data_IF_708874283848
#
_entry.id   IF_708874283848
#
_cell.length_a   1.000
_cell.length_b   1.000
_cell.length_c   1.000
_cell.angle_alpha   90.00
_cell.angle_beta   90.00
_cell.angle_gamma   90.00
#
_symmetry.space_group_name_H-M   'P 1'
#
loop_
_entity.id
_entity.type
_entity.pdbx_description
1 polymer ?
#
# COMPACT_ATOMS: atom_id res chain seq x y z
N UNK A 1 6.41 -9.76 18.53
CA UNK A 1 5.49 -10.07 17.01
C UNK A 1 5.60 -9.05 16.10
N UNK A 2 5.28 -9.17 14.93
CA UNK A 2 5.26 -8.57 13.68
C UNK A 2 4.13 -8.07 13.17
N UNK A 3 3.33 -7.13 12.65
CA UNK A 3 2.15 -6.62 12.05
C UNK A 3 2.05 -7.03 11.26
N UNK A 4 2.15 -8.18 10.62
CA UNK A 4 2.16 -8.93 9.91
C UNK A 4 1.36 -10.31 10.81
N UNK A 5 2.20 -10.30 11.47
CA UNK A 5 1.46 -12.31 12.16
C UNK A 5 0.30 -11.75 12.76
N UNK A 6 0.26 -10.76 13.38
CA UNK A 6 -1.02 -10.47 14.01
C UNK A 6 -2.35 -10.95 12.48
N UNK A 7 -1.84 -10.01 10.59
CA UNK A 7 -3.22 -10.58 9.94
C UNK A 7 -3.20 -11.80 10.15
N UNK A 8 -1.82 -12.70 10.09
CA UNK A 8 -2.23 -14.21 9.98
C UNK A 8 -2.79 -14.80 11.14
N UNK A 9 -2.90 -14.40 12.14
CA UNK A 9 -3.23 -14.68 13.71
C UNK A 9 -4.89 -14.25 13.82
N UNK A 10 -5.19 -13.33 13.00
CA UNK A 10 -7.35 -13.12 12.54
C UNK A 10 -7.67 -14.23 11.98
N UNK A 11 -7.04 -14.74 10.82
CA UNK A 11 -6.82 -15.95 9.91
C UNK A 11 -8.83 -16.12 9.60
N UNK A 12 -9.11 -14.77 9.03
CA UNK A 12 -10.20 -14.45 8.26
C UNK A 12 -10.60 -13.76 7.49
N UNK A 13 -10.95 -13.82 6.46
CA UNK A 13 -11.66 -12.56 5.26
C UNK A 13 -12.55 -11.48 5.84
N UNK A 14 -11.77 -9.84 5.35
CA UNK A 14 -12.60 -9.21 5.47
C UNK A 14 -13.00 -8.24 4.17
N UNK A 15 -14.14 -7.47 4.44
CA UNK A 15 -14.44 -6.67 3.38
C UNK A 15 -13.07 -5.77 2.79
N UNK A 16 -12.54 -4.88 3.35
CA UNK A 16 -11.34 -4.21 3.25
C UNK A 16 -10.33 -4.51 4.74
N UNK A 17 -9.53 -4.01 4.01
CA UNK A 17 -7.79 -3.72 4.56
C UNK A 17 -7.19 -2.45 4.55
N UNK A 18 -7.02 -1.68 5.39
CA UNK A 18 -6.23 -0.48 5.35
C UNK A 18 -4.73 -0.59 5.97
N UNK A 19 -4.10 -0.63 5.61
CA UNK A 19 -2.89 -0.64 5.72
C UNK A 19 -1.96 0.67 5.76
N UNK A 20 -1.09 1.25 6.81
CA UNK A 20 -0.23 1.88 6.68
C UNK A 20 1.21 1.86 7.64
N UNK A 21 2.39 2.58 7.27
CA UNK A 21 3.74 1.89 7.71
C UNK A 21 4.60 2.12 6.41
N UNK A 22 5.76 1.41 7.25
CA UNK A 22 6.97 1.58 6.50
C UNK A 22 6.72 0.52 5.07
N UNK A 23 6.87 0.63 4.09
CA UNK A 23 6.89 0.09 2.29
C UNK A 23 6.84 -1.38 2.64
N UNK A 24 7.63 -2.15 3.18
CA UNK A 24 7.67 -3.29 3.20
C UNK A 24 6.80 -4.00 4.39
N UNK A 25 6.64 -3.51 5.39
CA UNK A 25 5.15 -3.90 6.50
C UNK A 25 4.36 -3.72 5.61
N UNK A 26 4.19 -2.39 4.80
CA UNK A 26 2.88 -2.23 4.09
C UNK A 26 2.60 -3.83 2.77
N UNK A 27 3.65 -4.09 2.46
CA UNK A 27 3.51 -5.11 1.09
C UNK A 27 3.12 -6.48 1.63
N UNK A 28 4.04 -6.98 2.79
CA UNK A 28 4.03 -7.79 3.76
C UNK A 28 2.43 -8.35 4.01
N UNK A 29 2.29 -7.17 5.10
CA UNK A 29 0.62 -7.18 5.47
C UNK A 29 -0.54 -6.90 4.59
N UNK A 30 -0.37 -6.70 3.16
CA UNK A 30 -1.18 -6.30 1.87
C UNK A 30 -1.19 -7.92 1.60
N UNK A 31 -0.19 -8.64 1.24
CA UNK A 31 0.07 -10.32 0.80
C UNK A 31 -0.74 -10.76 1.90
N UNK A 32 -0.46 -10.74 3.56
CA UNK A 32 -0.92 -11.24 3.69
C UNK A 32 -2.52 -11.53 4.07
N UNK A 33 -3.38 -10.38 4.01
CA UNK A 33 -4.47 -10.23 3.94
C UNK A 33 -5.73 -10.77 2.88
N UNK A 34 -4.64 -10.71 1.68
CA UNK A 34 -5.14 -11.23 0.37
C UNK A 34 -5.06 -12.94 0.72
N UNK A 35 -4.02 -13.23 1.22
CA UNK A 35 -3.97 -14.90 1.83
C UNK A 35 -4.73 -15.15 2.31
N UNK A 36 -4.95 -14.49 3.09
CA UNK A 36 -6.48 -14.98 4.13
C UNK A 36 -7.75 -14.93 3.57
N UNK A 37 -8.17 -14.58 2.08
CA UNK A 37 -8.96 -14.21 1.05
C UNK A 37 -9.55 -12.60 1.34
N UNK A 38 -9.39 -11.90 1.96
CA UNK A 38 -9.61 -10.43 1.51
C UNK A 38 -9.49 -9.88 -0.10
N UNK A 39 -10.17 -9.68 -0.67
CA UNK A 39 -10.38 -9.06 -2.13
C UNK A 39 -8.92 -8.05 -2.25
N UNK A 40 -8.28 -8.60 -3.39
CA UNK A 40 -7.48 -7.50 -3.77
C UNK A 40 -7.61 -6.14 -3.58
N UNK A 41 -8.79 -5.75 -4.63
CA UNK A 41 -9.46 -4.34 -4.82
C UNK A 41 -9.92 -3.65 -3.74
N UNK A 42 -9.90 -4.62 -2.06
CA UNK A 42 -10.51 -4.36 -0.99
C UNK A 42 -8.98 -4.01 -0.44
N UNK A 43 -8.24 -4.28 -0.43
CA UNK A 43 -7.02 -3.94 0.43
C UNK A 43 -6.30 -2.36 -0.10
N UNK A 44 -6.29 -1.51 0.91
CA UNK A 44 -6.01 -0.41 0.36
C UNK A 44 -4.09 0.08 1.70
N UNK A 45 -3.55 0.24 0.93
CA UNK A 45 -2.22 0.79 1.50
C UNK A 45 -1.91 2.43 1.28
N UNK A 46 -1.52 3.00 2.33
CA UNK A 46 -1.12 4.76 2.22
C UNK A 46 0.11 4.89 2.39
N UNK A 47 0.29 5.50 0.91
CA UNK A 47 1.97 5.63 0.48
C UNK A 47 2.38 6.80 0.71
N UNK A 48 3.68 7.02 1.47
CA UNK A 48 4.51 7.57 1.42
C UNK A 48 6.11 8.11 0.37
N UNK A 49 5.76 9.24 0.32
CA UNK A 49 7.10 9.91 -0.78
C UNK A 49 7.71 11.24 0.09
N UNK A 50 8.69 11.51 -0.87
CA UNK A 50 8.94 12.82 -0.94
C UNK A 50 8.44 13.97 -1.33
N UNK A 51 7.40 14.25 -1.07
CA UNK A 51 6.92 16.02 -0.73
C UNK A 51 7.69 17.16 -1.08
N UNK A 52 7.71 17.40 -2.07
CA UNK A 52 8.20 18.96 -1.98
C UNK A 52 7.05 20.28 -2.02
N UNK A 53 6.30 20.30 -3.37
CA UNK A 53 5.22 21.19 -3.80
C UNK A 53 3.81 21.20 -2.68
N UNK A 54 3.25 19.94 -2.79
CA UNK A 54 2.16 19.61 -2.51
C UNK A 54 0.96 19.46 -2.97
N UNK A 55 1.07 19.96 -4.90
CA UNK A 55 0.41 20.58 -5.52
C UNK A 55 0.81 19.99 -6.62
N UNK A 56 0.73 19.09 -7.26
CA UNK A 56 1.13 18.09 -8.48
C UNK A 56 2.11 19.02 -9.62
N UNK A 57 2.73 19.86 -9.08
CA UNK A 57 3.36 20.73 -10.10
C UNK A 57 5.14 20.36 -10.14
N UNK A 58 5.35 19.55 -8.93
CA UNK A 58 6.90 19.30 -9.48
C UNK A 58 7.57 18.12 -9.25
N UNK A 59 6.42 17.32 -9.33
CA UNK A 59 6.11 15.76 -9.47
C UNK A 59 7.58 14.40 -8.60
N UNK A 60 7.68 15.13 -7.44
CA UNK A 60 8.56 14.40 -6.73
C UNK A 60 7.79 13.01 -6.01
N UNK A 61 6.80 13.52 -5.36
CA UNK A 61 5.85 12.57 -5.40
C UNK A 61 5.17 11.78 -6.38
N UNK A 62 5.87 11.14 -7.45
CA UNK A 62 5.37 10.46 -8.53
C UNK A 62 5.94 8.84 -7.96
N UNK A 63 5.05 7.78 -8.39
CA UNK A 63 5.07 6.56 -8.16
C UNK A 63 4.26 5.92 -9.38
N UNK A 64 4.95 5.39 -10.01
CA UNK A 64 4.66 5.22 -11.83
C UNK A 64 3.65 6.73 -12.04
N UNK A 65 2.15 5.74 -12.47
CA UNK A 65 1.59 6.74 -13.00
C UNK A 65 0.37 8.01 -11.87
N UNK A 66 1.13 7.68 -10.63
CA UNK A 66 0.52 8.61 -9.73
C UNK A 66 1.30 9.53 -9.13
N UNK A 67 0.20 10.78 -8.95
CA UNK A 67 1.05 12.04 -8.01
C UNK A 67 0.44 12.04 -6.68
N UNK A 68 1.18 11.16 -5.36
CA UNK A 68 0.37 11.21 -4.29
C UNK A 68 -0.14 12.17 -3.94
N UNK A 69 0.24 13.37 -4.02
CA UNK A 69 -0.15 15.03 -3.36
C UNK A 69 -1.42 15.47 -4.28
N UNK A 70 -1.48 14.93 -5.54
CA UNK A 70 -2.62 15.35 -6.09
C UNK A 70 -3.80 14.28 -6.15
N UNK A 71 -3.13 12.81 -6.71
CA UNK A 71 -4.14 11.96 -6.83
C UNK A 71 -4.58 10.69 -5.32
N UNK A 72 -3.81 11.58 -4.16
CA UNK A 72 -3.92 10.70 -3.24
C UNK A 72 -2.77 9.83 -2.55
N UNK A 73 -2.84 9.74 -1.37
CA UNK A 73 -1.64 8.87 -0.96
C UNK A 73 -2.03 7.41 -0.49
N UNK A 74 -3.88 7.44 -0.39
CA UNK A 74 -4.43 5.71 -0.11
C UNK A 74 -5.06 5.14 -1.31
N UNK A 75 -4.63 4.01 -1.59
CA UNK A 75 -5.37 3.59 -3.01
C UNK A 75 -5.37 2.39 -2.82
N UNK A 76 -5.71 1.25 -3.46
CA UNK A 76 -6.66 -0.04 -3.66
C UNK A 76 -4.51 -0.59 -4.03
N UNK A 77 -4.98 -1.80 -3.36
CA UNK A 77 -3.18 -2.55 -3.87
C UNK A 77 -3.20 -2.90 -5.11
N UNK A 78 -4.02 -3.11 -6.39
CA UNK A 78 -3.81 -3.83 -7.70
C UNK A 78 -3.33 -2.33 -8.18
N UNK A 79 -3.38 -1.04 -7.86
CA UNK A 79 -2.93 -0.10 -8.62
C UNK A 79 -1.68 0.19 -8.26
N UNK A 80 -0.88 -0.59 -7.31
CA UNK A 80 0.39 -0.23 -6.97
C UNK A 80 1.20 -1.69 -6.21
N UNK A 81 0.85 -2.67 -6.35
CA UNK A 81 1.58 -3.91 -6.74
C UNK A 81 2.63 -3.92 -7.47
N UNK A 82 2.37 -3.25 -8.80
CA UNK A 82 3.34 -3.69 -9.44
C UNK A 82 4.67 -2.54 -9.19
N UNK A 83 4.29 -1.64 -8.63
CA UNK A 83 5.62 -0.87 -8.71
C UNK A 83 6.06 -1.09 -6.90
N UNK A 84 5.61 -1.67 -6.22
CA UNK A 84 6.02 -1.83 -4.84
C UNK A 84 6.38 -3.01 -4.72
N UNK A 85 6.29 -4.10 -5.70
CA UNK A 85 6.93 -5.94 -5.45
C UNK A 85 8.41 -5.42 -6.54
N UNK A 86 8.46 -4.65 -7.07
CA UNK A 86 9.82 -4.46 -8.11
C UNK A 86 10.80 -4.59 -6.65
N UNK A 87 11.78 -5.78 -6.68
CA UNK A 87 12.76 -5.97 -6.26
C UNK A 87 13.98 -4.99 -6.09
N UNK A 88 14.37 -4.27 -5.50
CA UNK A 88 15.83 -3.49 -5.53
C UNK A 88 15.71 -2.29 -6.27
N UNK A 89 15.63 -1.33 -4.70
CA UNK A 89 15.85 0.24 -4.83
C UNK A 89 16.85 0.56 -4.00
#
# INVERSE_FOLDING_TARGET
GTATAMVERLGEAHDRALVCGPEMMMTTAARAAIACGTPAAGVYVSLERNMHCGAGRCLRCQLGPLLLCRDGAVVAWPAVADVLEVRGR
#
